data_IF_609168856339
#
_entry.id   IF_609168856339
#
_cell.length_a   1.000
_cell.length_b   1.000
_cell.length_c   1.000
_cell.angle_alpha   90.00
_cell.angle_beta   90.00
_cell.angle_gamma   90.00
#
_symmetry.space_group_name_H-M   'P 1'
#
loop_
_entity.id
_entity.type
_entity.pdbx_description
1 polymer ?
#
# COMPACT_ATOMS: atom_id res chain seq x y z
N UNK A 1 -30.42 -2.52 2.65
CA UNK A 1 -29.30 -1.95 2.63
C UNK A 1 -29.06 -1.32 4.17
N UNK A 2 -27.68 -1.63 4.71
CA UNK A 2 -27.32 -1.70 5.72
C UNK A 2 -27.08 -0.50 6.24
N UNK A 3 -26.50 0.27 7.64
CA UNK A 3 -26.05 1.61 8.19
C UNK A 3 -24.74 1.82 7.29
N UNK A 4 -24.02 1.25 7.04
CA UNK A 4 -22.74 1.54 6.07
C UNK A 4 -23.55 2.06 5.05
N UNK A 5 -23.89 1.27 3.72
CA UNK A 5 -25.01 2.07 2.62
C UNK A 5 -25.33 3.34 2.66
N UNK A 6 -26.37 3.63 3.86
CA UNK A 6 -27.35 4.42 4.94
C UNK A 6 -26.14 5.95 4.86
N UNK A 7 -25.23 5.50 5.02
CA UNK A 7 -23.70 6.51 5.25
C UNK A 7 -23.14 7.18 4.05
N UNK A 8 -23.00 5.73 3.32
CA UNK A 8 -21.79 6.20 1.86
C UNK A 8 -23.06 7.23 0.81
N UNK A 9 -24.88 6.71 0.93
CA UNK A 9 -25.44 7.51 0.28
C UNK A 9 -25.88 8.89 0.56
N UNK A 10 -25.50 9.11 2.31
CA UNK A 10 -25.91 10.64 2.55
C UNK A 10 -24.56 11.41 2.16
N UNK A 11 -22.98 10.52 2.33
CA UNK A 11 -22.21 11.30 2.30
C UNK A 11 -21.64 11.69 0.49
N UNK A 12 -22.33 10.95 -0.01
CA UNK A 12 -22.10 11.24 -1.71
C UNK A 12 -23.51 12.00 -2.13
N UNK A 13 -24.51 12.06 -1.64
CA UNK A 13 -25.49 13.02 -2.00
C UNK A 13 -25.41 14.27 -1.14
N UNK A 14 -24.94 14.70 -0.39
CA UNK A 14 -24.02 15.81 0.28
C UNK A 14 -22.97 16.37 -0.06
N UNK A 15 -22.27 15.78 -1.20
CA UNK A 15 -21.16 16.05 -1.40
C UNK A 15 -21.59 16.42 -3.13
N UNK A 16 -22.67 15.73 -3.46
CA UNK A 16 -23.35 16.04 -4.86
C UNK A 16 -23.93 17.65 -4.89
N UNK A 17 -24.86 17.77 -3.38
CA UNK A 17 -25.86 18.64 -3.56
C UNK A 17 -24.55 19.81 -3.34
N UNK A 18 -23.02 19.80 -2.34
CA UNK A 18 -22.87 20.81 -1.99
C UNK A 18 -21.46 21.02 -3.13
N UNK A 19 -21.33 20.55 -4.41
CA UNK A 19 -20.46 20.44 -5.46
C UNK A 19 -21.63 21.45 -6.76
N UNK A 20 -23.14 20.26 -6.72
CA UNK A 20 -23.72 21.61 -7.51
C UNK A 20 -24.16 23.19 -7.07
N UNK A 21 -23.96 23.20 -5.83
CA UNK A 21 -24.41 24.76 -5.34
C UNK A 21 -22.69 25.22 -5.43
N UNK A 22 -21.75 25.03 -4.87
CA UNK A 22 -20.49 25.26 -5.46
C UNK A 22 -19.97 25.83 -7.23
N UNK A 23 -20.39 25.43 -7.89
CA UNK A 23 -20.85 25.08 -9.39
C UNK A 23 -19.21 24.37 -10.03
N UNK A 24 -19.02 24.07 -11.55
CA UNK A 24 -17.87 23.18 -11.68
C UNK A 24 -16.91 23.87 -11.66
N UNK A 25 -16.42 25.10 -11.70
CA UNK A 25 -15.31 25.78 -12.39
C UNK A 25 -14.50 25.41 -10.24
N UNK A 26 -15.22 25.44 -9.41
CA UNK A 26 -14.68 25.67 -7.99
C UNK A 26 -14.52 23.80 -7.77
N UNK A 27 -15.36 23.54 -8.38
CA UNK A 27 -15.02 22.02 -7.96
C UNK A 27 -13.94 21.30 -8.99
N UNK A 28 -13.45 21.70 -9.96
CA UNK A 28 -12.03 21.49 -10.93
C UNK A 28 -11.09 21.81 -10.30
N UNK A 29 -11.22 23.04 -9.69
CA UNK A 29 -10.00 23.49 -8.91
C UNK A 29 -9.76 22.66 -7.84
N UNK A 30 -10.61 22.23 -7.43
CA UNK A 30 -10.28 21.83 -5.99
C UNK A 30 -10.16 19.86 -6.24
N UNK A 31 -10.52 19.72 -7.36
CA UNK A 31 -10.13 18.52 -7.54
C UNK A 31 -8.57 17.99 -8.01
N UNK A 32 -8.25 19.36 -8.95
CA UNK A 32 -7.05 19.82 -9.22
C UNK A 32 -5.88 20.19 -8.38
N UNK A 33 -6.40 20.93 -7.13
CA UNK A 33 -5.75 20.28 -6.05
C UNK A 33 -5.67 19.49 -5.29
N UNK A 34 -6.40 18.56 -5.26
CA UNK A 34 -6.12 17.65 -4.13
C UNK A 34 -5.14 16.49 -5.17
N UNK A 35 -5.13 16.45 -6.38
CA UNK A 35 -4.27 15.80 -7.55
C UNK A 35 -2.83 16.09 -7.34
N UNK A 36 -2.94 17.51 -7.26
CA UNK A 36 -1.30 18.47 -6.74
C UNK A 36 -0.49 18.00 -5.84
N UNK A 37 -1.70 18.08 -4.57
CA UNK A 37 -1.55 18.39 -3.32
C UNK A 37 -0.54 16.49 -2.72
N UNK A 38 -1.62 15.56 -3.51
CA UNK A 38 -0.90 14.31 -3.37
C UNK A 38 -0.10 14.13 -4.26
N UNK A 39 0.73 14.68 -5.46
CA UNK A 39 1.73 14.68 -5.80
C UNK A 39 3.19 15.38 -5.48
N UNK A 40 2.79 16.06 -5.42
CA UNK A 40 4.00 17.53 -4.66
C UNK A 40 4.18 17.24 -3.39
N UNK A 41 3.12 16.65 -2.63
CA UNK A 41 3.38 16.08 -1.01
C UNK A 41 3.79 14.57 -0.93
N UNK A 42 3.37 13.78 -2.37
CA UNK A 42 4.55 12.65 -2.68
C UNK A 42 6.32 12.83 -2.70
N UNK A 43 6.47 13.66 -3.43
CA UNK A 43 8.16 14.34 -3.67
C UNK A 43 8.42 14.95 -2.62
N UNK A 44 7.93 15.67 -1.58
CA UNK A 44 8.37 16.43 -0.82
C UNK A 44 8.11 16.43 0.74
N UNK A 45 7.54 15.16 0.64
CA UNK A 45 7.16 14.52 1.94
C UNK A 45 7.96 14.64 3.38
N UNK A 46 9.31 14.19 2.80
CA UNK A 46 10.35 13.66 3.43
C UNK A 46 11.28 15.13 3.68
N UNK A 47 11.22 16.33 3.18
CA UNK A 47 11.62 17.56 3.97
C UNK A 47 10.95 17.87 4.74
N UNK A 48 9.85 17.70 5.06
CA UNK A 48 8.85 18.10 5.86
C UNK A 48 8.81 17.35 7.84
N UNK A 49 9.45 15.54 6.88
CA UNK A 49 9.43 14.22 7.80
C UNK A 49 11.08 14.80 8.62
N UNK A 50 12.06 15.13 7.98
CA UNK A 50 13.44 15.72 8.54
C UNK A 50 12.91 16.41 9.94
N UNK A 51 12.20 17.78 9.39
CA UNK A 51 12.01 18.54 10.39
C UNK A 51 10.78 18.40 11.30
N UNK A 52 10.11 17.18 11.48
CA UNK A 52 9.49 17.10 12.46
C UNK A 52 10.06 15.88 13.32
N UNK A 53 11.00 15.30 12.50
CA UNK A 53 11.77 14.18 13.14
C UNK A 53 12.99 15.24 14.18
N UNK A 54 13.42 15.80 13.80
CA UNK A 54 14.49 16.80 14.75
C UNK A 54 13.89 17.15 15.54
N UNK A 55 12.17 17.52 15.85
CA UNK A 55 11.50 17.86 16.75
C UNK A 55 10.93 17.07 17.72
N UNK A 56 11.36 15.66 17.57
CA UNK A 56 11.49 14.82 18.34
C UNK A 56 10.41 13.78 17.90
N UNK A 57 9.67 13.68 17.31
CA UNK A 57 8.81 12.77 16.44
C UNK A 57 8.86 11.73 16.27
N UNK A 58 8.55 10.46 16.62
CA UNK A 58 9.03 9.06 15.66
C UNK A 58 8.65 9.33 14.23
N UNK A 59 9.51 8.27 13.96
CA UNK A 59 10.16 8.36 12.05
C UNK A 59 8.74 8.00 11.85
N UNK A 60 7.92 7.22 12.03
CA UNK A 60 6.63 6.88 11.44
C UNK A 60 5.52 7.89 11.45
N UNK A 61 5.12 9.04 12.52
CA UNK A 61 4.49 9.96 13.03
C UNK A 61 5.41 10.99 11.85
N UNK A 62 6.94 11.45 11.84
CA UNK A 62 7.07 12.22 11.17
C UNK A 62 6.79 11.93 9.81
N UNK A 63 6.73 11.03 9.21
CA UNK A 63 6.16 10.84 7.70
C UNK A 63 4.86 11.01 7.45
N UNK A 64 4.52 10.61 8.10
CA UNK A 64 3.07 10.88 8.07
C UNK A 64 2.35 11.75 8.02
N UNK A 65 2.68 12.94 9.12
CA UNK A 65 2.25 14.21 9.26
C UNK A 65 3.55 15.25 8.56
N UNK A 66 4.63 15.01 8.15
CA UNK A 66 5.06 15.54 6.53
C UNK A 66 4.43 15.49 5.53
N UNK A 67 4.06 14.56 4.91
CA UNK A 67 3.06 13.96 3.94
C UNK A 67 1.94 15.06 4.22
N UNK A 68 1.01 15.07 5.67
CA UNK A 68 -0.35 15.67 5.36
C UNK A 68 0.07 17.36 5.58
N UNK A 69 0.81 17.91 6.38
CA UNK A 69 1.47 19.14 5.66
C UNK A 69 1.62 20.08 4.99
N UNK A 70 2.52 19.06 4.21
CA UNK A 70 2.63 19.05 2.43
C UNK A 70 1.38 19.20 1.81
N UNK A 71 0.57 18.44 1.67
CA UNK A 71 -0.08 17.97 1.02
C UNK A 71 -1.56 18.83 1.11
N UNK A 72 -1.67 19.02 2.53
CA UNK A 72 -2.45 20.27 2.98
C UNK A 72 -1.99 21.56 2.30
N UNK A 73 -0.82 22.40 2.87
CA UNK A 73 -0.55 23.59 2.80
C UNK A 73 -0.49 23.83 0.61
N UNK A 74 -0.13 22.91 0.08
CA UNK A 74 -0.26 22.78 -1.61
C UNK A 74 -1.77 23.21 -1.89
N UNK A 75 -2.77 21.89 -1.40
CA UNK A 75 -3.83 21.95 -1.48
C UNK A 75 -5.13 23.55 -1.15
N UNK A 76 -4.71 23.93 -0.07
CA UNK A 76 -4.99 25.34 0.40
C UNK A 76 -4.26 26.47 -0.59
N UNK A 77 -3.12 26.36 -0.95
CA UNK A 77 -2.72 27.35 -1.78
C UNK A 77 -3.06 27.54 -3.01
N UNK A 78 -3.39 25.99 -3.38
CA UNK A 78 -4.10 26.23 -5.27
C UNK A 78 -5.77 26.66 -5.47
N UNK A 79 -6.08 25.86 -4.29
CA UNK A 79 -7.20 26.47 -3.64
C UNK A 79 -7.70 28.36 -3.50
N UNK A 80 -6.74 28.66 -2.76
CA UNK A 80 -6.83 29.87 -2.64
C UNK A 80 -6.74 30.86 -3.99
N UNK A 81 -5.80 30.74 -4.53
CA UNK A 81 -5.33 30.73 -6.18
C UNK A 81 -6.06 30.93 -7.13
N UNK A 82 -6.68 29.29 -7.19
CA UNK A 82 -7.48 28.97 -7.78
C UNK A 82 -9.00 30.08 -8.05
N UNK A 83 -9.21 29.95 -6.80
CA UNK A 83 -10.42 30.62 -6.10
C UNK A 83 -10.51 32.21 -6.29
N UNK A 84 -9.38 32.54 -6.51
CA UNK A 84 -9.00 34.28 -6.86
C UNK A 84 -9.12 34.24 -8.78
N UNK A 85 -8.61 33.62 -9.37
CA UNK A 85 -8.36 33.51 -10.77
C UNK A 85 -9.84 33.65 -11.34
N UNK A 86 -10.60 32.66 -10.45
CA UNK A 86 -11.99 32.49 -11.39
C UNK A 86 -13.26 32.99 -10.42
N UNK A 87 -13.19 34.37 -9.96
CA UNK A 87 -13.25 35.43 -9.33
C UNK A 87 -14.25 36.09 -10.36
N UNK A 88 -13.89 36.29 -11.47
CA UNK A 88 -14.50 37.10 -12.55
C UNK A 88 -15.32 36.16 -13.90
N UNK A 89 -15.00 35.24 -13.97
CA UNK A 89 -15.73 33.96 -14.96
C UNK A 89 -16.85 33.74 -14.14
N UNK A 90 -17.94 34.18 -15.25
CA UNK A 90 -19.56 33.94 -15.15
C UNK A 90 -19.55 32.87 -16.11
N UNK A 91 -19.72 31.74 -15.66
CA UNK A 91 -20.42 30.28 -16.45
C UNK A 91 -22.00 30.22 -16.45
N UNK A 92 -22.46 29.91 -17.13
CA UNK A 92 -23.95 29.89 -17.31
C UNK A 92 -24.62 29.10 -16.07
N UNK A 93 -25.88 29.04 -15.39
CA UNK A 93 -26.10 28.58 -14.11
C UNK A 93 -26.33 27.39 -14.39
N UNK A 94 -26.62 26.89 -15.11
CA UNK A 94 -27.30 25.40 -15.24
C UNK A 94 -25.60 24.22 -16.15
N UNK A 95 -24.67 24.62 -16.87
CA UNK A 95 -23.52 24.03 -16.84
C UNK A 95 -23.11 24.23 -15.76
N UNK A 96 -22.83 25.44 -15.12
CA UNK A 96 -22.03 25.04 -13.78
C UNK A 96 -22.52 24.30 -12.84
N UNK A 97 -23.90 24.53 -12.48
CA UNK A 97 -24.32 23.43 -11.19
C UNK A 97 -24.45 21.87 -11.57
N UNK A 98 -24.13 21.50 -13.18
CA UNK A 98 -24.10 20.01 -13.54
C UNK A 98 -22.66 19.40 -13.56
N UNK A 99 -22.04 20.55 -13.82
CA UNK A 99 -20.83 19.99 -13.64
C UNK A 99 -20.15 20.27 -12.30
N UNK A 100 -20.62 20.88 -11.62
CA UNK A 100 -20.33 21.00 -9.64
C UNK A 100 -21.09 19.81 -9.15
N UNK A 101 -22.50 19.20 -9.75
CA UNK A 101 -22.58 18.24 -9.06
C UNK A 101 -21.57 16.88 -9.38
N UNK A 102 -20.90 16.47 -11.06
CA UNK A 102 -20.25 15.97 -11.13
C UNK A 102 -19.03 16.00 -10.25
N UNK A 103 -18.69 16.91 -10.04
CA UNK A 103 -17.48 17.16 -9.59
C UNK A 103 -17.95 17.01 -7.92
N UNK A 104 -19.36 16.86 -7.33
CA UNK A 104 -19.49 16.83 -5.97
C UNK A 104 -19.76 15.23 -6.42
N UNK A 105 -20.34 14.45 -6.95
CA UNK A 105 -20.02 13.17 -7.15
C UNK A 105 -18.50 12.03 -6.81
N UNK A 106 -17.82 12.66 -7.21
CA UNK A 106 -16.35 12.02 -7.47
C UNK A 106 -16.03 12.22 -6.61
N UNK A 107 -15.73 13.67 -5.46
CA UNK A 107 -15.37 13.65 -4.31
C UNK A 107 -16.18 12.95 -3.22
N UNK A 108 -17.74 13.30 -3.72
CA UNK A 108 -18.55 11.91 -1.73
C UNK A 108 -18.11 10.80 -2.20
N UNK A 109 -17.49 9.98 -3.32
CA UNK A 109 -16.92 8.63 -4.26
C UNK A 109 -15.93 8.19 -3.28
N UNK A 110 -14.83 9.50 -3.01
CA UNK A 110 -13.56 9.51 -2.90
C UNK A 110 -13.49 9.49 -1.16
N UNK A 111 -14.40 10.47 -0.94
CA UNK A 111 -14.60 10.16 0.57
C UNK A 111 -15.52 9.10 1.70
N UNK A 112 -16.37 8.25 0.30
CA UNK A 112 -16.91 6.95 1.11
C UNK A 112 -15.55 6.23 0.68
N UNK A 113 -15.02 5.84 -0.34
CA UNK A 113 -13.75 4.88 -0.17
C UNK A 113 -12.49 5.04 1.24
N UNK A 114 -12.45 6.53 1.44
CA UNK A 114 -11.37 6.57 2.43
C UNK A 114 -11.64 6.41 3.55
N UNK A 115 -13.17 6.66 3.91
CA UNK A 115 -14.50 6.08 5.36
C UNK A 115 -14.27 4.62 5.44
N UNK A 116 -14.49 3.60 4.74
CA UNK A 116 -14.31 2.36 4.22
C UNK A 116 -13.39 1.80 4.41
N UNK A 117 -12.56 2.69 3.98
CA UNK A 117 -10.75 2.09 4.27
C UNK A 117 -10.15 2.22 5.77
N UNK A 118 -10.71 3.13 6.33
CA UNK A 118 -10.77 3.18 7.85
C UNK A 118 -11.39 2.42 8.60
N UNK A 119 -12.95 2.28 8.28
CA UNK A 119 -13.40 1.39 8.76
C UNK A 119 -13.21 -0.39 8.62
N UNK A 120 -12.59 -0.83 7.56
CA UNK A 120 -12.13 -1.72 7.49
C UNK A 120 -10.87 -2.29 8.33
N UNK A 121 -10.19 -1.48 8.96
CA UNK A 121 -9.04 -1.64 10.05
C UNK A 121 -9.71 -1.86 11.36
N UNK A 122 -10.91 -1.41 11.42
CA UNK A 122 -11.59 -1.77 12.65
C UNK A 122 -12.25 -3.04 12.49
N UNK A 123 -12.37 -3.55 13.98
CA UNK A 123 -13.29 -5.31 13.54
C UNK A 123 -14.29 -5.44 13.48
N UNK A 124 -15.33 -4.47 13.88
CA UNK A 124 -16.43 -4.07 14.28
C UNK A 124 -17.02 -3.26 13.05
N UNK A 125 -16.74 -2.40 12.55
CA UNK A 125 -17.08 -2.21 11.27
C UNK A 125 -17.20 -2.78 9.86
N UNK A 126 -15.94 -3.61 9.95
CA UNK A 126 -15.48 -4.48 8.92
C UNK A 126 -16.84 -5.26 8.46
N UNK A 127 -17.35 -6.18 9.42
CA UNK A 127 -18.78 -7.07 8.96
C UNK A 127 -19.55 -6.25 8.28
N UNK A 128 -19.89 -4.84 9.02
CA UNK A 128 -20.99 -4.11 8.35
C UNK A 128 -20.72 -3.73 6.87
N UNK A 129 -19.53 -3.26 6.49
CA UNK A 129 -18.80 -3.06 5.49
C UNK A 129 -18.94 -4.27 4.16
N UNK A 130 -18.39 -5.32 4.61
CA UNK A 130 -18.29 -6.46 3.93
C UNK A 130 -20.04 -7.02 3.76
N UNK A 131 -21.08 -6.92 4.03
CA UNK A 131 -22.35 -6.98 4.18
C UNK A 131 -23.15 -6.02 3.11
N UNK A 132 -21.92 -4.61 2.91
CA UNK A 132 -23.03 -3.48 2.25
C UNK A 132 -23.00 -3.53 0.78
N UNK A 133 -24.00 -3.64 0.07
CA UNK A 133 -23.99 -3.46 -1.72
C UNK A 133 -23.40 -2.72 -2.00
N UNK A 134 -23.24 -1.07 -2.08
CA UNK A 134 -21.92 -0.23 -2.03
C UNK A 134 -20.06 -0.45 -1.69
N UNK A 135 -20.25 -1.08 -0.76
CA UNK A 135 -18.97 -0.99 0.00
C UNK A 135 -17.84 -1.71 -0.81
N UNK A 136 -18.29 -3.05 -1.07
CA UNK A 136 -17.32 -3.62 -2.01
C UNK A 136 -17.01 -3.00 -3.20
N UNK A 137 -18.20 -2.20 -3.95
CA UNK A 137 -18.01 -2.13 -5.32
C UNK A 137 -17.25 -0.34 -5.12
N UNK A 138 -17.24 0.74 -4.32
CA UNK A 138 -16.14 1.41 -4.46
C UNK A 138 -15.11 0.92 -3.39
N UNK A 139 -14.80 -0.17 -3.25
CA UNK A 139 -13.55 -0.58 -1.94
C UNK A 139 -13.02 -0.80 -3.34
N UNK A 140 -13.26 -1.44 -4.84
CA UNK A 140 -12.65 -2.65 -5.84
C UNK A 140 -12.19 -1.19 -6.14
N UNK A 141 -12.93 -0.10 -6.22
CA UNK A 141 -11.86 0.98 -6.82
C UNK A 141 -10.82 1.47 -6.55
N UNK A 142 -9.93 1.38 -5.76
CA UNK A 142 -8.73 1.66 -4.92
C UNK A 142 -7.59 1.60 -5.92
N UNK A 143 -7.77 0.02 -5.26
CA UNK A 143 -6.59 -1.29 -5.96
C UNK A 143 -6.50 -0.54 -7.35
N UNK A 144 -7.61 -0.66 -8.09
CA UNK A 144 -7.92 -0.52 -9.46
C UNK A 144 -6.46 1.41 -9.98
N UNK A 145 -7.35 1.78 -9.13
CA UNK A 145 -6.69 3.39 -9.26
C UNK A 145 -5.42 3.48 -8.94
N UNK A 146 -4.73 2.80 -7.72
CA UNK A 146 -3.17 2.29 -7.55
C UNK A 146 -2.56 1.97 -8.63
N UNK A 147 -2.90 0.95 -9.08
CA UNK A 147 -2.15 0.15 -10.20
C UNK A 147 -2.57 1.18 -11.41
N UNK A 148 -3.53 1.86 -11.85
CA UNK A 148 -3.40 2.76 -12.88
C UNK A 148 -2.40 4.18 -12.67
N UNK A 149 -2.35 4.86 -11.49
CA UNK A 149 -1.67 5.62 -11.37
C UNK A 149 0.01 5.38 -11.17
N UNK A 150 0.35 4.19 -11.07
CA UNK A 150 1.62 3.61 -10.81
C UNK A 150 2.14 2.93 -12.66
N UNK A 151 1.14 3.26 -13.27
CA UNK A 151 1.92 2.42 -14.84
C UNK A 151 2.00 4.10 -15.26
N UNK A 152 1.30 5.26 -14.71
CA UNK A 152 1.64 6.23 -14.69
C UNK A 152 2.67 6.95 -14.96
N UNK A 153 3.81 6.28 -13.93
CA UNK A 153 4.90 6.73 -13.18
C UNK A 153 4.85 7.15 -12.00
N UNK A 154 3.64 7.55 -11.76
CA UNK A 154 3.25 8.26 -10.30
C UNK A 154 3.29 7.56 -8.83
N UNK A 155 4.46 6.99 -8.14
CA UNK A 155 4.44 6.18 -6.76
C UNK A 155 3.91 7.23 -6.07
N UNK A 156 2.78 6.80 -5.61
CA UNK A 156 2.20 7.10 -3.96
C UNK A 156 2.68 6.56 -3.07
N UNK A 157 2.90 7.56 -2.16
CA UNK A 157 3.72 6.50 -0.89
C UNK A 157 2.42 5.87 -0.28
N UNK A 158 2.84 4.24 0.11
CA UNK A 158 1.74 3.26 0.77
C UNK A 158 2.21 3.08 1.97
N UNK A 159 0.85 3.21 3.13
CA UNK A 159 0.94 2.93 4.34
C UNK A 159 1.08 0.80 4.42
N UNK A 160 2.27 0.17 4.20
CA UNK A 160 2.40 -0.75 4.54
C UNK A 160 3.09 -1.62 5.37
N UNK A 161 2.45 -2.21 6.45
CA UNK A 161 3.17 -2.96 7.73
C UNK A 161 4.06 -4.19 7.07
N UNK A 162 5.33 -3.53 6.80
CA UNK A 162 6.54 -5.08 6.37
C UNK A 162 7.58 -4.77 8.01
N UNK A 163 8.21 -5.62 8.43
CA UNK A 163 8.92 -5.77 9.30
C UNK A 163 10.37 -5.36 8.57
N UNK A 164 11.23 -4.60 9.17
CA UNK A 164 12.70 -4.11 8.91
C UNK A 164 13.49 -5.38 8.32
N UNK A 165 13.22 -6.52 9.11
CA UNK A 165 13.95 -7.58 8.87
C UNK A 165 13.01 -8.56 8.47
N UNK A 166 13.34 -9.88 7.79
CA UNK A 166 12.29 -11.13 7.30
C UNK A 166 12.45 -12.06 8.17
N UNK A 167 13.34 -11.89 9.48
CA UNK A 167 13.48 -12.76 10.38
C UNK A 167 12.23 -12.57 11.43
N UNK A 168 12.11 -11.16 11.81
CA UNK A 168 10.85 -10.42 13.05
C UNK A 168 9.72 -11.04 11.79
N UNK A 169 10.00 -11.18 10.31
CA UNK A 169 8.13 -11.73 10.01
C UNK A 169 7.92 -13.01 10.41
N UNK A 170 9.02 -14.22 10.41
CA UNK A 170 9.05 -15.38 10.74
C UNK A 170 8.50 -15.55 12.25
N UNK A 171 9.09 -14.81 13.10
CA UNK A 171 8.36 -14.28 14.53
C UNK A 171 6.98 -13.80 14.83
N UNK A 172 6.34 -13.52 13.70
CA UNK A 172 5.12 -12.41 13.84
C UNK A 172 5.24 -11.45 14.36
N UNK A 173 6.75 -11.04 14.43
CA UNK A 173 7.15 -9.78 15.23
C UNK A 173 6.89 -8.43 13.97
N UNK A 174 5.31 -7.58 13.80
CA UNK A 174 5.51 -6.70 12.81
C UNK A 174 5.86 -5.66 13.58
N UNK A 175 7.19 -5.03 13.35
CA UNK A 175 7.62 -3.71 13.47
C UNK A 175 6.88 -2.70 13.05
N UNK A 176 5.41 -2.25 13.52
CA UNK A 176 4.62 -0.91 12.99
C UNK A 176 4.01 -0.89 11.18
N UNK A 177 3.36 -0.06 11.21
CA UNK A 177 3.13 0.45 9.82
C UNK A 177 4.36 1.35 9.43
N UNK A 178 4.74 1.42 7.96
CA UNK A 178 6.22 1.81 7.25
C UNK A 178 5.25 2.72 6.34
N UNK A 179 5.83 3.76 5.71
CA UNK A 179 5.48 4.17 4.74
C UNK A 179 6.64 3.96 3.44
N UNK A 180 6.05 3.44 2.45
CA UNK A 180 6.83 2.69 1.27
C UNK A 180 6.41 3.24 -0.24
N UNK A 181 7.36 4.30 -0.61
CA UNK A 181 7.32 4.52 -2.05
C UNK A 181 8.01 3.85 -2.66
N UNK A 182 7.09 2.36 -2.98
CA UNK A 182 8.02 1.36 -4.41
C UNK A 182 6.72 1.27 -5.35
N UNK A 183 7.12 2.17 -6.21
CA UNK A 183 6.12 1.46 -8.02
C UNK A 183 6.86 -0.11 -7.89
N UNK A 184 5.48 -0.92 -7.73
CA UNK A 184 5.48 -2.49 -7.74
C UNK A 184 5.39 -2.63 -9.37
N UNK A 185 4.78 -1.85 -10.02
CA UNK A 185 4.71 -2.38 -11.73
C UNK A 185 5.77 -2.22 -12.16
N UNK A 186 6.99 -1.72 -11.65
CA UNK A 186 8.09 -1.98 -12.09
C UNK A 186 9.39 -2.96 -12.13
N UNK A 187 8.55 -3.65 -11.11
CA UNK A 187 9.14 -4.87 -10.58
C UNK A 187 8.39 -6.16 -11.08
N UNK A 188 7.55 -5.67 -12.19
CA UNK A 188 7.18 -6.89 -13.12
C UNK A 188 8.74 -7.48 -13.83
N UNK A 189 8.24 -9.15 -14.02
CA UNK A 189 8.91 -9.59 -14.21
C UNK A 189 10.57 -10.32 -13.94
N UNK A 190 10.36 -10.07 -12.11
CA UNK A 190 11.55 -10.32 -11.41
C UNK A 190 11.38 -11.65 -11.25
N UNK A 191 12.84 -12.12 -10.55
CA UNK A 191 12.99 -13.50 -10.59
C UNK A 191 12.55 -14.27 -9.62
N UNK A 192 11.91 -15.15 -9.82
CA UNK A 192 11.22 -16.02 -8.65
C UNK A 192 12.31 -17.05 -8.25
N UNK A 193 12.49 -16.98 -6.73
CA UNK A 193 13.37 -17.32 -5.62
C UNK A 193 13.58 -18.80 -6.00
N UNK A 194 12.56 -19.57 -6.27
CA UNK A 194 12.47 -20.91 -6.05
C UNK A 194 12.30 -21.68 -7.58
N UNK A 195 12.32 -21.11 -9.03
CA UNK A 195 12.29 -21.52 -10.33
C UNK A 195 12.69 -20.81 -11.19
N UNK A 196 13.40 -19.56 -10.31
CA UNK A 196 14.21 -18.59 -11.57
C UNK A 196 13.55 -18.19 -12.75
N UNK A 197 11.79 -18.55 -12.82
CA UNK A 197 11.25 -17.72 -13.98
C UNK A 197 10.82 -16.43 -13.90
N UNK A 198 10.71 -15.18 -14.65
CA UNK A 198 9.81 -14.36 -14.27
C UNK A 198 8.72 -14.22 -13.70
N UNK A 199 8.22 -13.46 -12.75
CA UNK A 199 6.64 -13.66 -12.05
C UNK A 199 5.94 -12.48 -13.05
N UNK A 200 4.98 -12.22 -12.59
CA UNK A 200 3.79 -11.47 -13.50
C UNK A 200 3.05 -10.65 -12.03
N UNK A 201 3.36 -9.31 -12.74
CA UNK A 201 2.70 -8.75 -11.66
C UNK A 201 1.24 -8.08 -11.81
N UNK A 202 0.38 -8.74 -11.29
CA UNK A 202 -1.12 -8.98 -11.56
C UNK A 202 -2.16 -7.73 -10.98
N UNK A 203 -1.08 -6.83 -10.05
CA UNK A 203 -1.94 -5.51 -9.66
C UNK A 203 -2.36 -5.32 -8.11
N UNK A 204 -2.70 -4.99 -7.82
CA UNK A 204 -3.36 -4.97 -6.37
C UNK A 204 -4.62 -5.46 -5.64
N UNK A 205 -4.06 -6.17 -4.80
CA UNK A 205 -5.55 -6.93 -4.07
C UNK A 205 -5.56 -6.17 -2.29
N UNK A 206 -6.94 -6.14 -1.82
CA UNK A 206 -7.09 -6.04 -0.58
C UNK A 206 -6.68 -7.49 0.02
N UNK A 207 -5.88 -7.87 1.41
CA UNK A 207 -5.48 -8.79 1.80
C UNK A 207 -5.92 -8.22 3.33
N UNK A 208 -6.30 -9.07 4.23
CA UNK A 208 -7.21 -9.05 5.71
C UNK A 208 -7.86 -7.64 5.95
N UNK A 209 -8.79 -7.36 5.82
CA UNK A 209 -9.67 -6.05 5.85
C UNK A 209 -8.84 -5.22 4.59
N UNK A 210 -8.35 -3.98 5.36
CA UNK A 210 -8.43 -2.77 4.00
C UNK A 210 -6.84 -2.41 3.48
N UNK A 211 -6.02 -3.45 4.54
CA UNK A 211 -4.41 -3.49 3.56
C UNK A 211 -4.46 -3.91 2.10
N UNK A 212 -3.98 -2.80 1.47
CA UNK A 212 -3.60 -3.33 0.31
C UNK A 212 -2.42 -4.09 -0.09
N UNK A 213 -1.94 -4.81 -0.62
CA UNK A 213 -0.79 -5.81 -0.87
C UNK A 213 -0.41 -6.02 -2.37
N UNK A 214 0.57 -5.66 -3.22
CA UNK A 214 1.20 -6.42 -4.63
C UNK A 214 0.86 -7.52 -4.58
N UNK A 215 0.29 -8.11 -5.63
CA UNK A 215 0.45 -9.66 -6.10
C UNK A 215 1.14 -9.66 -7.47
N UNK A 216 1.85 -10.60 -7.13
CA UNK A 216 2.73 -10.95 -8.43
C UNK A 216 2.55 -12.47 -7.91
N UNK A 217 2.39 -13.26 -9.52
CA UNK A 217 2.17 -14.72 -9.55
C UNK A 217 3.13 -15.58 -10.57
N UNK A 218 3.86 -16.15 -9.85
CA UNK A 218 5.75 -17.10 -11.14
C UNK A 218 4.53 -17.92 -12.07
N UNK A 219 4.29 -17.87 -13.13
CA UNK A 219 3.33 -18.81 -14.04
C UNK A 219 4.06 -20.32 -14.20
N UNK A 220 5.38 -20.31 -13.64
CA UNK A 220 6.26 -21.74 -14.04
C UNK A 220 6.06 -22.29 -13.10
N UNK A 221 6.04 -21.84 -11.62
CA UNK A 221 5.63 -22.51 -9.95
C UNK A 221 4.50 -22.38 -9.63
N UNK A 222 3.29 -21.67 -10.25
CA UNK A 222 2.24 -20.93 -9.80
C UNK A 222 2.24 -20.19 -7.99
N UNK A 223 3.38 -20.01 -7.49
CA UNK A 223 3.41 -19.34 -6.56
C UNK A 223 3.41 -17.80 -6.30
N UNK A 224 2.95 -17.44 -5.35
CA UNK A 224 2.04 -15.96 -5.54
C UNK A 224 2.81 -15.70 -4.27
N UNK A 225 3.47 -13.84 -4.75
CA UNK A 225 4.03 -12.67 -3.72
C UNK A 225 4.29 -11.82 -3.78
N UNK A 226 4.30 -10.82 -2.99
CA UNK A 226 4.42 -9.44 -2.89
C UNK A 226 5.65 -8.67 -3.16
N UNK A 227 7.04 -9.65 -3.73
CA UNK A 227 7.78 -9.37 -4.11
C UNK A 227 8.90 -9.87 -3.24
N UNK A 228 8.48 -10.61 -1.61
CA UNK A 228 9.07 -10.84 -1.13
C UNK A 228 9.67 -12.40 -0.89
N UNK A 229 9.23 -13.04 -2.10
CA UNK A 229 9.89 -14.42 -2.65
C UNK A 229 10.51 -14.00 -4.60
N UNK A 230 11.01 -12.81 -4.76
CA UNK A 230 11.78 -12.66 -5.92
C UNK A 230 13.55 -12.12 -5.53
N UNK A 231 14.09 -12.23 -5.93
CA UNK A 231 15.53 -11.46 -5.52
C UNK A 231 15.52 -10.01 -5.57
N UNK A 232 14.98 -9.24 -6.66
CA UNK A 232 14.63 -7.96 -7.00
C UNK A 232 13.98 -7.28 -6.29
N UNK A 233 12.84 -8.27 -5.64
CA UNK A 233 12.30 -7.65 -4.91
C UNK A 233 11.91 -7.58 -3.57
N UNK A 234 13.26 -8.32 -2.85
CA UNK A 234 13.41 -9.01 -1.72
C UNK A 234 14.61 -7.73 -1.73
N UNK A 235 15.56 -7.48 -2.21
CA UNK A 235 16.37 -6.44 -2.59
C UNK A 235 15.40 -4.99 -2.26
N UNK A 236 14.59 -4.83 -2.68
CA UNK A 236 13.94 -3.48 -2.89
C UNK A 236 12.76 -3.31 -1.38
N UNK A 237 12.35 -4.64 -1.04
CA UNK A 237 11.52 -4.17 0.25
C UNK A 237 12.24 -4.23 1.44
N UNK A 238 13.64 -5.08 1.65
CA UNK A 238 14.33 -5.36 2.91
C UNK A 238 15.74 -4.85 2.58
N UNK A 239 15.92 -4.17 1.76
CA UNK A 239 17.31 -4.02 1.39
C UNK A 239 18.68 -5.19 1.55
N UNK A 240 18.55 -6.32 1.34
CA UNK A 240 19.41 -7.37 1.81
C UNK A 240 18.97 -8.22 0.65
N UNK A 241 19.71 -9.02 1.02
CA UNK A 241 19.95 -10.55 -0.19
C UNK A 241 19.64 -11.86 0.23
N UNK A 242 18.62 -12.11 -0.49
CA UNK A 242 17.87 -13.37 0.22
C UNK A 242 18.75 -14.48 -0.34
N UNK A 243 19.75 -14.87 -0.62
CA UNK A 243 20.71 -15.77 -0.86
C UNK A 243 21.85 -15.54 0.77
N UNK A 244 21.99 -14.44 1.15
CA UNK A 244 22.61 -14.82 2.40
C UNK A 244 22.19 -14.92 3.57
N UNK A 245 20.86 -14.51 4.02
CA UNK A 245 19.66 -14.83 4.76
C UNK A 245 19.57 -16.86 4.89
N UNK A 246 19.52 -17.40 3.33
CA UNK A 246 19.51 -18.35 3.22
C UNK A 246 20.85 -18.98 3.43
N UNK A 247 21.89 -18.23 3.67
CA UNK A 247 23.27 -19.21 4.18
C UNK A 247 22.81 -19.26 5.86
N UNK A 248 22.22 -17.86 6.43
CA UNK A 248 22.15 -18.18 7.69
C UNK A 248 21.06 -19.40 8.37
N UNK A 249 20.37 -20.30 7.13
CA UNK A 249 19.53 -21.03 7.73
C UNK A 249 18.44 -20.77 7.21
N UNK A 250 17.52 -19.35 7.00
CA UNK A 250 16.55 -18.85 6.88
C UNK A 250 15.88 -19.28 5.54
N UNK A 251 14.50 -19.97 5.32
CA UNK A 251 14.11 -20.16 4.73
C UNK A 251 12.96 -19.35 3.91
N UNK A 252 11.92 -18.97 3.10
CA UNK A 252 11.44 -18.38 2.88
C UNK A 252 9.96 -18.70 2.06
N UNK A 253 8.63 -18.22 3.05
CA UNK A 253 7.45 -17.69 2.48
C UNK A 253 7.03 -16.58 2.58
N UNK A 254 5.82 -15.92 1.82
CA UNK A 254 5.51 -14.94 1.64
C UNK A 254 4.36 -14.84 2.79
N UNK A 255 4.86 -13.87 3.92
CA UNK A 255 4.14 -13.73 4.93
C UNK A 255 2.40 -13.13 4.76
N UNK A 256 2.30 -12.40 3.72
CA UNK A 256 0.83 -11.54 2.70
C UNK A 256 0.48 -12.74 1.80
N UNK A 257 1.43 -13.13 1.02
CA UNK A 257 0.57 -14.65 0.13
C UNK A 257 1.71 -15.65 0.51
N UNK A 258 0.73 -16.60 1.51
CA UNK A 258 1.19 -17.72 2.25
C UNK A 258 1.17 -18.73 0.72
N UNK A 259 2.31 -19.70 0.52
CA UNK A 259 2.10 -20.62 -0.23
C UNK A 259 1.77 -22.10 0.20
N UNK A 260 2.10 -22.38 1.64
CA UNK A 260 2.32 -23.15 2.32
C UNK A 260 3.51 -24.01 2.21
N UNK A 261 4.28 -23.62 1.79
CA UNK A 261 5.61 -24.59 1.04
C UNK A 261 7.43 -23.46 1.48
N UNK A 262 7.90 -23.66 2.49
CA UNK A 262 9.11 -22.71 2.74
C UNK A 262 10.65 -23.20 1.81
N UNK A 263 10.77 -22.29 1.02
CA UNK A 263 11.64 -22.41 -0.15
C UNK A 263 13.21 -21.80 -0.10
N UNK A 264 14.13 -22.31 -0.31
CA UNK A 264 15.85 -21.59 -0.61
C UNK A 264 16.15 -21.49 -2.09
N UNK A 265 16.27 -19.65 -2.30
CA UNK A 265 16.52 -19.28 -3.62
C UNK A 265 17.43 -20.04 -4.23
N UNK A 266 17.11 -20.82 -5.18
CA UNK A 266 18.11 -21.15 -6.37
C UNK A 266 18.75 -20.30 -7.09
N UNK A 267 20.09 -20.75 -7.55
CA UNK A 267 21.21 -20.19 -8.55
C UNK A 267 21.71 -19.16 -7.93
N UNK A 268 22.66 -18.36 -8.34
CA UNK A 268 23.25 -16.63 -8.33
C UNK A 268 22.20 -15.69 -8.43
N UNK A 269 21.36 -14.82 -7.22
CA UNK A 269 21.12 -13.66 -7.33
C UNK A 269 21.63 -12.71 -8.40
N UNK A 270 20.23 -12.08 -9.20
CA UNK A 270 20.75 -11.30 -10.26
C UNK A 270 21.11 -10.48 -9.74
N UNK A 271 21.07 -9.52 -8.94
CA UNK A 271 21.40 -8.24 -8.14
C UNK A 271 23.29 -8.31 -8.13
N UNK A 272 23.58 -8.88 -6.85
CA UNK A 272 24.85 -9.30 -6.76
C UNK A 272 25.76 -10.29 -6.81
N UNK A 273 24.94 -11.55 -7.62
CA UNK A 273 25.70 -12.97 -7.89
C UNK A 273 26.29 -13.62 -6.83
N UNK A 274 25.52 -13.06 -5.73
CA UNK A 274 25.61 -14.37 -4.67
C UNK A 274 24.44 -15.77 -4.95
N UNK A 275 25.37 -16.77 -4.63
CA UNK A 275 24.93 -18.16 -4.60
C UNK A 275 24.64 -18.59 -3.64
N UNK A 276 23.45 -19.70 -3.00
CA UNK A 276 23.79 -20.42 -1.78
C UNK A 276 24.28 -21.72 -2.72
N UNK A 277 25.64 -21.71 -2.11
CA UNK A 277 27.06 -22.65 -2.72
C UNK A 277 26.27 -24.17 -2.01
N UNK A 278 26.55 -25.61 -2.46
CA UNK A 278 25.50 -26.64 -2.12
C UNK A 278 26.96 -27.05 -0.96
N UNK A 279 27.08 -26.47 0.27
CA UNK A 279 27.57 -26.70 1.47
C UNK A 279 27.11 -28.19 1.54
N UNK A 280 27.66 -28.83 2.02
CA UNK A 280 27.59 -30.40 2.47
C UNK A 280 26.93 -30.50 3.83
N UNK A 281 26.07 -29.67 3.86
CA UNK A 281 25.23 -29.34 5.55
C UNK A 281 23.87 -29.94 5.23
N UNK A 282 24.03 -31.64 5.57
CA UNK A 282 22.94 -32.23 5.84
C UNK A 282 23.32 -33.98 7.25
N UNK A 283 24.03 -33.11 8.03
CA UNK A 283 24.18 -34.17 9.15
C UNK A 283 25.39 -33.56 10.17
N UNK A 284 24.87 -32.36 10.45
CA UNK A 284 24.66 -32.16 12.02
C UNK A 284 23.87 -31.23 12.60
N UNK A 285 22.64 -32.12 13.01
CA UNK A 285 21.39 -31.76 13.98
C UNK A 285 22.22 -31.37 15.27
N UNK A 286 21.95 -30.81 16.07
CA UNK A 286 22.26 -30.88 17.49
C UNK A 286 22.38 -32.11 18.01
N UNK A 287 23.07 -33.12 18.35
CA UNK A 287 22.80 -34.24 18.81
C UNK A 287 21.99 -33.94 20.27
N UNK A 288 20.42 -34.21 20.46
CA UNK A 288 20.08 -33.72 21.45
C UNK A 288 20.05 -34.79 22.65
N UNK A 289 21.29 -34.78 23.36
CA UNK A 289 21.23 -35.83 23.84
C UNK A 289 20.09 -35.57 24.86
N UNK A 290 19.36 -36.47 25.00
CA UNK A 290 18.49 -37.57 25.74
C UNK A 290 18.99 -37.84 27.11
N UNK A 291 19.36 -36.76 28.15
CA UNK A 291 19.60 -37.22 29.51
C UNK A 291 18.48 -37.56 30.22
N UNK A 292 18.44 -39.14 30.00
CA UNK A 292 17.24 -39.98 30.80
C UNK A 292 17.66 -39.79 32.32
N UNK A 293 16.77 -38.67 33.28
CA UNK A 293 16.64 -39.09 34.28
C UNK A 293 15.75 -40.19 34.45
N UNK A 294 16.56 -41.47 35.31
CA UNK A 294 16.26 -42.73 35.97
C UNK A 294 16.47 -42.21 37.13
N UNK A 295 15.16 -42.47 37.99
CA UNK A 295 15.34 -43.26 39.45
C UNK A 295 16.20 -42.38 39.94
N UNK A 296 15.70 -42.05 41.53
CA UNK A 296 14.97 -42.38 42.80
C UNK A 296 15.16 -41.64 43.95
N UNK A 297 13.92 -43.00 44.46
CA UNK A 297 12.94 -42.34 45.77
C UNK A 297 12.58 -40.93 46.45
#
# INVERSE_FOLDING_TARGET
MNEVDVVIVLVVGLSVYHGAARGVLIGAIDLFSILLALTIGSLIWRVAAVILKAIGFPEFLSGLLGFMLVSVGVAVGVVYLGSLLVRDLELGKWPDRIGGGISGLLFGLLLSALLLMISGVLPHPRESMLRSALGPRIISLVPTSYSALERAGIALPKLVVLPLDYRDELKGVRRGPQFLQINFSKLDGMTCMKCRSAVDFQGYRFQRGTLISPKFQCPNCGRTTDGCQTFEGFHRIYDQCPVELAREGVKFDCGVWTNGDFILPKGPCPIDGNELKKGRHASQGPAVTSTAASGMR
#
